data_IF_065729553901
#
_entry.id   IF_065729553901
#
_cell.length_a   1.000
_cell.length_b   1.000
_cell.length_c   1.000
_cell.angle_alpha   90.00
_cell.angle_beta   90.00
_cell.angle_gamma   90.00
#
_symmetry.space_group_name_H-M   'P 1'
#
loop_
_entity.id
_entity.type
_entity.pdbx_description
1 polymer ?
#
# COMPACT_ATOMS: atom_id res chain seq x y z
N UNK A 1 -25.02 -36.35 -3.63
CA UNK A 1 -25.92 -35.44 -3.36
C UNK A 1 -24.67 -34.03 -4.36
N UNK A 2 -23.76 -34.15 -4.61
CA UNK A 2 -22.79 -33.05 -4.70
C UNK A 2 -23.36 -33.08 -6.40
N UNK A 3 -23.24 -33.92 -7.36
CA UNK A 3 -24.10 -34.57 -9.03
C UNK A 3 -25.18 -34.05 -8.46
N UNK A 4 -25.97 -34.31 -7.87
CA UNK A 4 -27.05 -33.53 -8.02
C UNK A 4 -27.70 -32.11 -7.88
N UNK A 5 -26.96 -31.62 -6.50
CA UNK A 5 -26.69 -29.98 -6.49
C UNK A 5 -25.88 -29.57 -7.64
N UNK A 6 -25.17 -29.86 -8.45
CA UNK A 6 -24.58 -29.33 -9.65
C UNK A 6 -25.20 -29.58 -10.71
N UNK A 7 -26.23 -30.16 -10.65
CA UNK A 7 -27.48 -30.85 -11.38
C UNK A 7 -28.34 -29.39 -11.61
N UNK A 8 -28.68 -29.07 -10.14
CA UNK A 8 -29.94 -28.25 -9.21
C UNK A 8 -29.61 -26.87 -9.70
N UNK A 9 -27.84 -26.46 -9.64
CA UNK A 9 -27.25 -25.31 -9.56
C UNK A 9 -27.33 -25.04 -11.16
N UNK A 10 -26.87 -25.85 -11.85
CA UNK A 10 -27.41 -25.95 -13.55
C UNK A 10 -28.66 -25.00 -13.96
N UNK A 11 -29.99 -25.63 -13.34
CA UNK A 11 -31.35 -25.04 -13.79
C UNK A 11 -32.03 -24.16 -13.17
N UNK A 12 -30.98 -23.89 -11.59
CA UNK A 12 -31.76 -22.62 -11.01
C UNK A 12 -30.52 -21.32 -11.52
N UNK A 13 -29.69 -21.17 -12.64
CA UNK A 13 -28.93 -20.27 -13.73
C UNK A 13 -29.69 -19.42 -15.01
N UNK A 14 -30.79 -20.63 -15.52
CA UNK A 14 -31.43 -20.44 -16.91
C UNK A 14 -32.58 -18.93 -16.65
N UNK A 15 -32.94 -18.38 -15.71
CA UNK A 15 -33.67 -17.38 -15.40
C UNK A 15 -33.28 -15.25 -15.50
N UNK A 16 -31.17 -15.27 -15.58
CA UNK A 16 -31.26 -14.11 -15.31
C UNK A 16 -30.05 -13.86 -15.94
N UNK A 17 -30.74 -13.60 -17.51
CA UNK A 17 -29.06 -12.14 -18.10
C UNK A 17 -28.21 -13.25 -18.87
N UNK A 18 -28.89 -13.52 -19.97
CA UNK A 18 -28.19 -14.19 -21.09
C UNK A 18 -26.89 -14.28 -21.60
N UNK A 19 -26.04 -14.58 -20.22
CA UNK A 19 -24.43 -15.08 -20.62
C UNK A 19 -23.97 -15.99 -19.99
N UNK A 20 -25.00 -16.85 -19.37
CA UNK A 20 -23.92 -18.00 -18.71
C UNK A 20 -24.09 -19.17 -19.27
N UNK A 21 -23.05 -19.65 -19.66
CA UNK A 21 -22.86 -20.96 -19.99
C UNK A 21 -23.04 -22.02 -18.93
N UNK A 22 -22.96 -23.39 -18.65
CA UNK A 22 -23.50 -23.87 -17.94
C UNK A 22 -22.13 -24.72 -17.54
N UNK A 23 -21.62 -24.34 -16.35
CA UNK A 23 -20.06 -24.50 -16.07
C UNK A 23 -19.94 -25.84 -15.27
N UNK A 24 -19.38 -26.68 -15.19
CA UNK A 24 -19.13 -27.50 -14.15
C UNK A 24 -18.11 -27.23 -13.05
N UNK A 25 -18.37 -26.74 -11.86
CA UNK A 25 -18.19 -26.25 -11.27
C UNK A 25 -17.05 -27.58 -9.85
N UNK A 26 -15.63 -27.42 -10.68
CA UNK A 26 -14.71 -28.04 -10.11
C UNK A 26 -13.83 -27.28 -9.42
N UNK A 27 -12.59 -27.71 -8.65
CA UNK A 27 -11.47 -26.82 -7.78
C UNK A 27 -10.93 -25.81 -8.94
N UNK A 28 -10.92 -26.27 -10.26
CA UNK A 28 -9.65 -25.68 -11.02
C UNK A 28 -10.73 -24.30 -11.56
N UNK A 29 -12.19 -24.51 -11.57
CA UNK A 29 -12.90 -23.11 -11.88
C UNK A 29 -12.94 -22.54 -10.47
N UNK A 30 -12.97 -22.86 -9.61
CA UNK A 30 -12.80 -22.06 -7.93
C UNK A 30 -11.95 -21.37 -8.36
N UNK A 31 -10.55 -21.98 -8.23
CA UNK A 31 -9.55 -21.45 -8.26
C UNK A 31 -9.19 -20.54 -9.27
N UNK A 32 -9.26 -20.44 -10.70
CA UNK A 32 -9.63 -19.68 -11.61
C UNK A 32 -10.45 -18.10 -11.12
N UNK A 33 -11.42 -18.13 -10.57
CA UNK A 33 -11.96 -17.07 -10.61
C UNK A 33 -11.74 -16.66 -9.33
N UNK A 34 -11.20 -17.04 -8.02
CA UNK A 34 -10.58 -16.35 -6.79
C UNK A 34 -9.25 -15.94 -7.92
N UNK A 35 -8.29 -15.83 -8.39
CA UNK A 35 -6.98 -15.37 -8.60
C UNK A 35 -7.73 -14.28 -10.08
N UNK A 36 -8.63 -14.99 -10.44
CA UNK A 36 -8.87 -13.28 -12.03
C UNK A 36 -9.41 -12.33 -10.97
N UNK A 37 -10.28 -12.44 -9.70
CA UNK A 37 -10.92 -11.51 -9.07
C UNK A 37 -9.97 -10.55 -8.41
N UNK A 38 -8.62 -11.41 -7.58
CA UNK A 38 -7.63 -11.10 -6.68
C UNK A 38 -6.85 -10.01 -7.49
N UNK A 39 -6.23 -10.30 -8.73
CA UNK A 39 -5.82 -9.72 -9.76
C UNK A 39 -6.31 -8.55 -10.17
N UNK A 40 -7.88 -8.58 -10.68
CA UNK A 40 -8.61 -7.47 -11.20
C UNK A 40 -9.24 -6.54 -9.83
N UNK A 41 -9.09 -6.47 -8.80
CA UNK A 41 -9.91 -5.83 -8.07
C UNK A 41 -8.74 -5.21 -7.13
N UNK A 42 -8.19 -4.24 -5.89
CA UNK A 42 -7.37 -3.76 -5.40
C UNK A 42 -8.31 -3.46 -4.35
N UNK A 43 -8.40 -3.76 -3.13
CA UNK A 43 -9.23 -3.19 -1.89
C UNK A 43 -8.52 -3.88 -0.70
N UNK A 44 -8.57 -3.30 0.60
CA UNK A 44 -8.54 -4.00 1.96
C UNK A 44 -9.63 -4.62 2.06
N UNK A 45 -10.09 -4.99 3.59
CA UNK A 45 -10.76 -5.90 4.06
C UNK A 45 -12.22 -5.56 3.87
N UNK A 46 -12.23 -4.39 3.89
CA UNK A 46 -13.89 -3.23 3.73
C UNK A 46 -14.10 -3.10 2.77
N UNK A 47 -13.17 -3.24 1.46
CA UNK A 47 -12.91 -2.31 0.36
C UNK A 47 -13.34 -3.31 -0.69
N UNK A 48 -13.15 -5.19 -0.62
CA UNK A 48 -12.92 -5.36 -1.51
C UNK A 48 -13.30 -6.81 -1.00
N UNK A 49 -13.89 -7.96 -1.44
CA UNK A 49 -14.61 -9.54 -1.08
C UNK A 49 -13.62 -10.27 -1.78
N UNK A 50 -13.31 -11.38 -1.77
CA UNK A 50 -12.87 -12.45 -2.82
C UNK A 50 -13.64 -13.50 -2.45
N UNK A 51 -14.20 -14.59 -3.75
CA UNK A 51 -14.49 -15.61 -3.80
C UNK A 51 -13.97 -16.37 -2.67
N UNK A 52 -15.33 -17.50 -2.17
CA UNK A 52 -14.74 -18.57 -1.85
C UNK A 52 -13.51 -19.61 -2.51
N UNK A 53 -12.76 -19.88 -1.92
CA UNK A 53 -11.78 -21.37 -2.54
C UNK A 53 -12.42 -22.78 -2.56
N UNK A 54 -13.79 -22.93 -1.32
CA UNK A 54 -14.24 -24.24 -0.97
C UNK A 54 -15.70 -23.78 -1.23
N UNK A 55 -16.31 -25.11 -1.42
CA UNK A 55 -17.70 -25.00 -1.86
C UNK A 55 -18.75 -25.01 -0.22
N UNK A 56 -19.70 -24.52 -0.71
CA UNK A 56 -20.25 -24.27 0.58
C UNK A 56 -21.30 -25.73 0.68
N UNK A 57 -21.23 -26.50 1.96
CA UNK A 57 -22.30 -27.64 2.36
C UNK A 57 -23.36 -27.29 3.09
N UNK A 58 -24.02 -25.88 3.28
CA UNK A 58 -25.08 -25.27 4.14
C UNK A 58 -25.97 -24.95 3.23
N UNK A 59 -25.98 -24.44 2.02
CA UNK A 59 -26.24 -23.59 0.69
C UNK A 59 -27.25 -24.72 -0.09
N UNK A 60 -27.59 -24.54 -0.97
CA UNK A 60 -28.51 -25.47 -2.34
C UNK A 60 -27.85 -24.37 -3.19
N UNK A 61 -27.42 -23.60 -3.12
CA UNK A 61 -26.16 -22.80 -4.12
C UNK A 61 -24.87 -23.11 -3.62
N UNK A 62 -23.90 -24.29 -3.83
CA UNK A 62 -22.69 -24.78 -3.16
C UNK A 62 -21.51 -23.41 -3.46
N UNK A 63 -21.81 -22.51 -4.26
CA UNK A 63 -20.99 -21.60 -5.14
C UNK A 63 -21.50 -20.55 -5.14
N UNK A 64 -22.60 -19.29 -4.58
CA UNK A 64 -22.84 -18.47 -5.10
C UNK A 64 -22.68 -17.03 -5.63
N UNK A 65 -21.16 -17.11 -5.98
CA UNK A 65 -20.15 -16.55 -6.62
C UNK A 65 -20.56 -16.26 -7.83
N UNK A 66 -20.57 -15.06 -8.86
CA UNK A 66 -20.22 -15.46 -10.48
C UNK A 66 -19.17 -16.31 -11.06
N UNK A 67 -19.17 -16.78 -11.92
CA UNK A 67 -17.88 -17.87 -12.42
C UNK A 67 -17.25 -16.01 -13.57
N UNK A 68 -15.91 -15.85 -13.08
CA UNK A 68 -15.70 -15.13 -14.55
C UNK A 68 -14.63 -15.74 -14.81
N UNK A 69 -15.19 -16.09 -16.74
CA UNK A 69 -14.59 -16.40 -17.74
C UNK A 69 -13.94 -14.84 -18.15
N UNK A 70 -14.25 -13.82 -18.19
CA UNK A 70 -13.01 -12.79 -18.94
C UNK A 70 -13.23 -11.51 -17.23
N UNK A 71 -11.87 -11.03 -17.86
CA UNK A 71 -12.07 -9.81 -16.86
C UNK A 71 -12.76 -8.37 -17.53
N UNK A 72 -14.12 -8.07 -16.77
CA UNK A 72 -15.00 -6.83 -17.22
C UNK A 72 -15.28 -6.04 -15.92
N UNK A 73 -14.74 -4.73 -15.95
CA UNK A 73 -15.10 -3.96 -15.01
C UNK A 73 -17.17 -4.52 -14.62
N UNK A 74 -17.75 -4.60 -15.84
CA UNK A 74 -19.25 -4.90 -15.23
C UNK A 74 -19.69 -5.62 -14.34
N UNK A 75 -18.71 -7.03 -14.23
CA UNK A 75 -18.85 -7.97 -13.49
C UNK A 75 -17.74 -8.26 -12.58
N UNK A 76 -17.15 -7.24 -11.93
CA UNK A 76 -16.26 -6.96 -10.85
C UNK A 76 -17.13 -6.52 -9.72
N UNK A 77 -18.36 -5.65 -9.97
CA UNK A 77 -18.78 -4.59 -9.24
C UNK A 77 -19.59 -5.45 -7.90
N UNK A 78 -19.26 -6.45 -7.83
CA UNK A 78 -19.87 -7.58 -6.77
C UNK A 78 -18.69 -8.20 -5.41
N UNK A 79 -17.80 -7.40 -6.28
CA UNK A 79 -16.27 -8.55 -5.27
C UNK A 79 -15.76 -6.51 -4.99
N UNK A 80 -16.58 -5.76 -5.12
CA UNK A 80 -16.08 -4.21 -4.88
C UNK A 80 -17.28 -3.69 -3.71
N UNK A 81 -18.50 -4.49 -3.85
CA UNK A 81 -19.45 -4.52 -2.87
C UNK A 81 -19.56 -5.56 -1.61
N UNK A 82 -19.00 -5.29 -0.51
CA UNK A 82 -19.17 -6.50 1.05
C UNK A 82 -20.14 -7.14 0.71
N UNK A 83 -21.21 -5.39 0.86
CA UNK A 83 -22.93 -6.11 1.16
C UNK A 83 -23.32 -6.71 0.74
N UNK A 84 -23.34 -7.33 -0.95
CA UNK A 84 -23.69 -7.49 -2.12
C UNK A 84 -23.07 -8.65 -2.01
N UNK A 85 -22.03 -9.31 -1.90
CA UNK A 85 -21.58 -10.69 -1.57
C UNK A 85 -21.69 -11.65 -0.45
N UNK A 86 -21.60 -10.39 1.05
CA UNK A 86 -21.56 -11.05 2.41
C UNK A 86 -23.49 -11.53 2.21
N UNK A 87 -24.25 -11.37 1.71
CA UNK A 87 -25.47 -11.47 1.74
C UNK A 87 -25.69 -12.87 0.72
N UNK A 88 -24.68 -13.02 -0.12
CA UNK A 88 -25.06 -14.80 -0.66
C UNK A 88 -24.25 -15.47 0.06
N UNK A 89 -23.23 -15.26 0.42
CA UNK A 89 -22.09 -16.25 1.46
C UNK A 89 -22.60 -16.47 2.14
N UNK A 90 -22.59 -17.80 2.61
CA UNK A 90 -22.96 -18.68 4.17
C UNK A 90 -22.07 -18.06 5.44
N UNK A 91 -23.07 -17.90 5.79
CA UNK A 91 -22.29 -17.46 7.54
C UNK A 91 -22.02 -19.14 8.36
N UNK A 92 -22.56 -19.85 8.17
CA UNK A 92 -22.15 -21.16 9.24
C UNK A 92 -20.53 -21.69 8.62
N UNK A 93 -20.23 -21.96 10.38
CA UNK A 93 -18.75 -22.73 9.70
C UNK A 93 -19.08 -24.15 9.21
N UNK A 94 -18.29 -24.65 8.50
CA UNK A 94 -16.74 -24.37 7.80
C UNK A 94 -16.51 -23.64 6.52
N UNK A 95 -17.96 -23.25 6.57
CA UNK A 95 -17.87 -22.86 5.28
C UNK A 95 -17.66 -20.48 5.27
N UNK A 96 -18.01 -20.52 6.54
CA UNK A 96 -17.00 -18.95 6.51
C UNK A 96 -16.35 -18.89 7.61
N UNK A 97 -14.93 -19.10 6.91
CA UNK A 97 -13.55 -18.87 8.04
C UNK A 97 -13.36 -18.32 9.25
N UNK A 98 -13.93 -18.68 10.32
CA UNK A 98 -14.46 -17.91 11.25
C UNK A 98 -12.75 -17.30 11.99
N UNK A 99 -12.19 -17.41 11.40
CA UNK A 99 -10.69 -16.45 11.73
C UNK A 99 -10.97 -15.13 11.88
N UNK A 100 -11.77 -14.39 11.11
CA UNK A 100 -12.14 -13.03 10.84
C UNK A 100 -12.95 -12.47 12.22
N UNK A 101 -13.62 -13.41 13.01
CA UNK A 101 -14.25 -12.82 13.89
C UNK A 101 -14.03 -12.70 15.16
N UNK A 102 -12.68 -13.81 15.60
CA UNK A 102 -12.60 -13.58 16.81
C UNK A 102 -11.74 -12.24 17.19
N UNK A 103 -11.66 -11.32 16.03
CA UNK A 103 -11.42 -10.04 16.89
C UNK A 103 -11.93 -9.28 16.44
N UNK A 104 -13.22 -9.47 16.27
CA UNK A 104 -14.29 -7.86 15.69
C UNK A 104 -15.10 -7.77 16.92
N UNK A 105 -14.78 -7.31 17.62
CA UNK A 105 -15.32 -6.10 17.93
C UNK A 105 -15.52 -5.18 17.06
N UNK A 106 -17.19 -5.04 17.12
CA UNK A 106 -17.58 -4.31 15.99
C UNK A 106 -17.08 -2.70 16.11
N UNK A 107 -15.91 -2.76 15.78
CA UNK A 107 -15.64 -1.48 15.03
C UNK A 107 -16.14 -0.43 13.96
N UNK A 108 -17.31 -0.20 14.46
CA UNK A 108 -18.23 0.62 13.40
C UNK A 108 -17.36 1.06 11.97
N UNK A 109 -17.86 1.40 10.81
CA UNK A 109 -16.97 2.23 9.73
C UNK A 109 -16.80 3.94 10.04
N UNK A 110 -17.20 4.51 11.58
CA UNK A 110 -17.26 5.40 11.72
C UNK A 110 -16.00 5.84 12.80
N UNK A 111 -15.04 4.74 13.17
CA UNK A 111 -13.62 4.34 13.78
C UNK A 111 -12.93 5.81 13.06
N UNK A 112 -12.06 7.21 13.61
CA UNK A 112 -11.55 7.93 13.46
C UNK A 112 -10.20 7.72 12.69
N UNK A 113 -10.00 7.87 11.80
CA UNK A 113 -8.57 7.92 11.39
C UNK A 113 -7.37 8.34 12.06
N UNK A 114 -6.12 8.29 12.16
CA UNK A 114 -4.77 8.76 12.61
C UNK A 114 -4.95 10.22 11.92
N UNK A 115 -4.49 10.19 10.50
CA UNK A 115 -4.66 10.82 9.66
C UNK A 115 -5.64 12.23 10.20
N UNK A 116 -7.11 11.39 10.58
CA UNK A 116 -8.41 12.74 10.47
C UNK A 116 -7.67 13.22 11.81
N UNK A 117 -7.39 12.30 12.57
CA UNK A 117 -6.81 13.04 14.40
C UNK A 117 -6.31 14.12 13.89
N UNK A 118 -4.71 13.66 13.38
CA UNK A 118 -3.84 15.09 12.98
C UNK A 118 -4.07 16.35 12.49
N UNK A 119 -4.81 15.92 11.51
CA UNK A 119 -5.54 17.22 10.59
C UNK A 119 -6.46 17.95 11.98
N UNK A 120 -7.72 17.05 12.33
CA UNK A 120 -8.17 17.94 13.43
C UNK A 120 -7.45 18.49 14.43
N UNK A 121 -6.43 18.16 14.97
CA UNK A 121 -5.05 18.18 16.10
C UNK A 121 -4.88 19.75 15.67
N UNK A 122 -4.05 19.96 14.22
CA UNK A 122 -3.92 20.52 13.97
C UNK A 122 -4.48 22.33 13.52
N UNK A 123 -5.82 21.87 13.30
CA UNK A 123 -6.83 23.49 13.23
C UNK A 123 -7.22 23.62 14.47
N UNK A 124 -7.05 23.11 15.96
CA UNK A 124 -7.15 23.62 17.41
C UNK A 124 -6.80 24.30 17.66
N UNK A 125 -5.57 25.17 17.02
CA UNK A 125 -4.68 26.08 17.88
C UNK A 125 -5.01 27.33 18.56
N UNK A 126 -6.32 27.30 18.81
CA UNK A 126 -7.58 27.95 19.09
C UNK A 126 -8.14 27.38 20.71
N UNK A 127 -8.13 27.69 21.78
CA UNK A 127 -8.32 27.81 23.02
C UNK A 127 -10.36 27.64 22.95
N UNK A 128 -10.22 26.19 22.74
CA UNK A 128 -11.91 25.92 22.25
C UNK A 128 -11.45 24.20 22.80
N UNK A 129 -12.64 23.09 23.76
CA UNK A 129 -12.48 22.02 24.56
C UNK A 129 -11.85 20.97 23.62
N UNK A 130 -11.05 19.59 23.61
CA UNK A 130 -10.92 19.06 23.13
C UNK A 130 -11.90 17.64 22.99
N UNK A 131 -11.66 17.62 21.85
CA UNK A 131 -12.64 16.56 20.93
C UNK A 131 -11.67 15.45 21.57
N UNK A 132 -12.45 13.69 21.67
CA UNK A 132 -11.68 12.40 22.15
C UNK A 132 -10.55 12.66 20.97
N UNK A 133 -10.40 12.39 20.24
CA UNK A 133 -9.66 12.45 19.17
C UNK A 133 -7.98 12.91 19.87
N UNK A 134 -8.05 14.04 20.45
CA UNK A 134 -7.06 15.09 20.53
C UNK A 134 -6.57 14.09 21.89
N UNK A 135 -7.30 13.16 22.62
CA UNK A 135 -6.65 12.60 24.03
C UNK A 135 -5.96 11.69 23.82
N UNK A 136 -6.11 11.21 22.97
CA UNK A 136 -4.95 9.83 22.03
C UNK A 136 -3.83 10.55 22.21
N UNK A 137 -3.56 12.02 21.52
CA UNK A 137 -2.12 12.36 21.48
C UNK A 137 -1.90 12.91 22.65
N UNK A 138 -2.45 13.29 24.27
CA UNK A 138 -2.27 13.88 25.00
C UNK A 138 -1.36 12.52 25.84
N UNK A 139 -1.89 11.02 25.72
CA UNK A 139 -0.97 9.94 26.21
C UNK A 139 0.09 9.85 25.99
N UNK A 140 0.93 10.09 24.21
CA UNK A 140 1.37 10.25 23.85
C UNK A 140 2.83 10.91 23.57
N UNK A 141 3.79 11.17 24.34
CA UNK A 141 4.59 12.63 24.54
C UNK A 141 5.77 12.14 23.59
N UNK A 142 6.28 11.19 22.72
CA UNK A 142 7.02 11.30 21.42
C UNK A 142 6.34 11.79 20.51
N UNK A 143 5.42 11.23 20.27
CA UNK A 143 4.31 11.51 19.17
C UNK A 143 3.98 12.69 19.23
N UNK A 144 3.47 13.31 20.23
CA UNK A 144 2.87 14.61 20.59
C UNK A 144 4.39 15.74 20.43
N UNK A 145 4.84 15.61 20.89
CA UNK A 145 6.54 16.32 20.08
C UNK A 145 6.61 16.14 19.38
N UNK A 146 6.79 15.61 18.02
CA UNK A 146 6.89 15.12 16.92
C UNK A 146 5.77 16.34 16.12
N UNK A 147 4.54 15.85 16.31
CA UNK A 147 3.13 16.70 15.98
C UNK A 147 3.62 18.13 16.04
N UNK A 148 3.85 18.86 17.36
CA UNK A 148 4.60 19.92 17.69
C UNK A 148 4.73 20.67 16.66
N UNK A 149 6.16 19.66 16.45
CA UNK A 149 6.55 20.47 15.02
C UNK A 149 6.12 20.61 13.97
N UNK A 150 5.69 20.10 13.56
CA UNK A 150 4.38 19.99 12.33
C UNK A 150 3.42 20.94 12.32
N UNK A 151 2.72 21.16 13.96
CA UNK A 151 2.13 22.57 13.94
C UNK A 151 2.54 23.77 13.52
N UNK A 152 4.21 24.04 14.01
CA UNK A 152 4.49 25.31 13.43
C UNK A 152 4.44 25.62 11.42
N UNK A 153 4.45 24.30 11.07
CA UNK A 153 4.62 24.40 9.31
C UNK A 153 3.31 24.70 8.77
N UNK A 154 2.06 24.09 9.78
CA UNK A 154 0.88 23.84 9.35
C UNK A 154 0.09 25.09 9.32
N UNK A 155 0.48 26.03 10.66
CA UNK A 155 -0.07 27.28 10.19
C UNK A 155 0.26 28.32 9.24
N UNK A 156 0.79 27.76 8.31
CA UNK A 156 1.67 28.54 7.16
C UNK A 156 1.28 28.43 6.12
N UNK A 157 0.24 27.59 6.20
CA UNK A 157 -0.50 26.90 5.02
C UNK A 157 -1.79 27.78 5.37
N UNK A 158 -2.33 28.36 3.87
CA UNK A 158 -3.44 29.33 3.64
C UNK A 158 -4.80 28.46 4.13
N UNK A 159 -5.46 29.05 5.03
CA UNK A 159 -6.70 28.20 5.95
C UNK A 159 -8.25 27.87 5.00
N UNK A 160 -8.00 28.11 3.73
CA UNK A 160 -9.24 28.33 3.18
C UNK A 160 -9.88 26.97 2.30
N UNK A 161 -8.70 25.89 2.61
CA UNK A 161 -9.23 24.45 2.28
C UNK A 161 -8.25 23.39 2.47
N UNK A 162 -8.05 23.13 3.71
CA UNK A 162 -7.05 21.83 4.30
C UNK A 162 -7.23 20.46 3.87
N UNK A 163 -6.88 20.27 2.69
CA UNK A 163 -6.79 18.87 2.74
C UNK A 163 -5.67 18.06 3.26
N UNK A 164 -6.06 16.96 2.86
CA UNK A 164 -5.07 15.23 3.32
C UNK A 164 -3.45 16.22 2.68
N UNK A 165 -3.00 16.17 1.51
CA UNK A 165 -2.50 17.10 0.71
C UNK A 165 -1.50 18.49 1.52
N UNK A 166 -2.39 18.74 2.07
CA UNK A 166 -1.75 19.80 3.13
C UNK A 166 -1.25 19.77 3.93
N UNK A 167 -1.22 18.55 5.06
CA UNK A 167 -0.75 18.02 5.69
C UNK A 167 0.58 17.04 6.02
N UNK A 168 0.65 16.68 4.50
CA UNK A 168 1.86 16.00 3.96
C UNK A 168 3.11 16.91 3.03
N UNK A 169 2.50 18.15 2.98
CA UNK A 169 3.25 18.92 2.70
C UNK A 169 3.82 19.99 3.89
N UNK A 170 3.23 19.94 4.74
CA UNK A 170 3.57 20.47 6.32
C UNK A 170 4.57 19.18 6.55
N UNK A 171 4.53 18.10 6.54
CA UNK A 171 5.39 17.26 7.29
C UNK A 171 6.65 17.22 5.83
N UNK A 172 6.34 17.18 4.97
CA UNK A 172 7.78 17.60 4.00
C UNK A 172 8.91 18.89 4.66
N UNK A 173 8.23 19.91 4.70
CA UNK A 173 8.80 21.31 5.26
C UNK A 173 9.27 21.00 6.71
N UNK A 174 8.50 19.72 7.53
CA UNK A 174 9.33 19.51 9.02
C UNK A 174 10.77 18.70 8.62
N UNK A 175 10.51 18.29 7.97
CA UNK A 175 11.92 16.99 7.03
C UNK A 175 13.40 18.45 6.92
N UNK A 176 12.64 19.47 6.60
CA UNK A 176 13.80 20.32 6.03
C UNK A 176 13.88 20.72 4.81
N UNK A 177 12.69 20.12 3.73
CA UNK A 177 12.77 20.92 2.54
C UNK A 177 12.44 22.18 2.41
N UNK A 178 13.16 23.00 2.12
CA UNK A 178 12.83 24.27 1.75
C UNK A 178 11.91 24.40 0.31
N UNK A 179 11.41 25.13 0.28
CA UNK A 179 10.88 25.54 -1.09
C UNK A 179 11.77 26.14 -2.08
N UNK A 180 12.13 25.27 -3.56
CA UNK A 180 12.61 26.23 -4.36
C UNK A 180 12.22 26.34 -5.24
N UNK A 181 12.05 27.42 -6.32
CA UNK A 181 11.16 28.00 -7.15
C UNK A 181 11.37 27.19 -8.18
N UNK A 182 12.23 26.19 -8.42
CA UNK A 182 12.53 25.76 -9.77
C UNK A 182 11.68 24.08 -9.89
N UNK A 183 10.22 24.33 -10.04
CA UNK A 183 9.23 23.36 -10.29
C UNK A 183 9.88 23.01 -11.91
N UNK A 184 10.23 21.53 -12.11
CA UNK A 184 10.12 20.96 -13.34
C UNK A 184 8.80 20.95 -13.77
N UNK A 185 8.54 21.30 -14.96
CA UNK A 185 6.97 21.15 -14.99
C UNK A 185 6.36 19.40 -15.29
N UNK A 186 5.18 19.07 -14.79
CA UNK A 186 4.40 18.04 -15.44
C UNK A 186 4.54 17.60 -17.06
N UNK A 187 5.17 16.70 -17.45
CA UNK A 187 5.05 16.40 -18.84
C UNK A 187 3.86 16.25 -18.98
N UNK A 188 3.00 16.85 -19.58
CA UNK A 188 1.46 16.44 -20.09
C UNK A 188 0.99 16.26 -21.32
N UNK A 189 2.15 16.24 -22.26
CA UNK A 189 2.24 15.41 -23.68
C UNK A 189 2.17 13.95 -23.62
N UNK A 190 2.11 12.99 -22.05
CA UNK A 190 1.71 11.36 -22.66
C UNK A 190 0.82 10.95 -23.06
N UNK A 191 0.07 10.16 -24.36
CA UNK A 191 -0.36 9.91 -24.45
C UNK A 191 -0.50 8.40 -24.07
N UNK A 192 -1.07 8.03 -22.99
CA UNK A 192 -1.03 6.72 -22.70
C UNK A 192 -1.32 5.42 -23.35
N UNK A 193 -2.02 5.55 -24.47
CA UNK A 193 -1.93 4.81 -25.20
C UNK A 193 -0.07 4.20 -25.66
N UNK A 194 0.74 4.61 -25.68
CA UNK A 194 2.39 4.23 -26.25
C UNK A 194 2.64 3.96 -24.98
N UNK A 195 2.18 3.90 -23.75
CA UNK A 195 2.55 2.50 -22.01
C UNK A 195 2.56 1.34 -22.80
N UNK A 196 3.17 1.04 -21.89
CA UNK A 196 2.82 -0.41 -22.47
C UNK A 196 1.63 -1.46 -22.11
N UNK A 197 1.07 -2.16 -22.48
CA UNK A 197 0.11 -3.14 -21.94
C UNK A 197 -0.42 -3.32 -20.29
N UNK A 198 0.61 -3.94 -19.65
CA UNK A 198 0.89 -3.95 -18.27
C UNK A 198 0.60 -2.65 -17.45
N UNK A 199 1.15 -2.07 -18.02
CA UNK A 199 1.14 -0.33 -17.17
C UNK A 199 -0.03 0.47 -17.41
N UNK A 200 -0.81 -0.22 -18.82
CA UNK A 200 -1.91 0.67 -19.14
C UNK A 200 -3.06 0.15 -18.16
N UNK A 201 -3.00 -1.32 -17.93
CA UNK A 201 -3.68 -1.88 -17.12
C UNK A 201 -3.49 -1.80 -15.63
N UNK A 202 -2.53 -1.46 -14.84
CA UNK A 202 -2.25 -0.91 -13.59
C UNK A 202 -2.32 0.37 -13.57
N UNK A 203 -2.80 1.22 -14.18
CA UNK A 203 -3.01 2.41 -14.09
C UNK A 203 -4.62 2.47 -14.02
N UNK A 204 -5.52 1.64 -15.08
CA UNK A 204 -6.75 1.33 -14.90
C UNK A 204 -7.30 0.63 -13.23
N UNK A 205 -6.37 -0.31 -13.15
CA UNK A 205 -6.66 -0.97 -11.58
C UNK A 205 -6.72 0.29 -10.99
N UNK A 206 -5.44 1.11 -10.66
CA UNK A 206 -5.11 2.08 -9.63
C UNK A 206 -6.72 3.50 -9.55
N UNK A 207 -6.79 3.70 -10.63
CA UNK A 207 -8.13 4.81 -10.88
C UNK A 207 -9.44 4.14 -10.36
N UNK A 208 -9.74 3.31 -11.08
CA UNK A 208 -10.73 2.44 -10.28
C UNK A 208 -10.58 1.91 -8.64
N UNK A 209 -9.69 1.86 -8.16
CA UNK A 209 -9.44 2.23 -6.75
C UNK A 209 -9.90 3.24 -5.91
N UNK A 210 -9.15 4.35 -6.81
CA UNK A 210 -8.92 5.76 -5.99
C UNK A 210 -10.22 6.25 -6.18
N UNK A 211 -11.23 5.93 -7.16
CA UNK A 211 -12.28 6.54 -7.29
C UNK A 211 -13.49 5.64 -6.00
N UNK A 212 -12.99 4.61 -5.98
CA UNK A 212 -14.30 3.75 -5.21
C UNK A 212 -13.63 4.22 -3.52
N UNK A 213 -12.55 3.95 -2.99
CA UNK A 213 -12.48 4.71 -1.65
C UNK A 213 -12.22 6.14 -2.30
N UNK A 214 -12.84 7.28 -2.55
CA UNK A 214 -13.08 8.34 -2.51
C UNK A 214 -11.89 9.75 -2.35
N UNK A 215 -10.57 8.55 -2.89
CA UNK A 215 -9.61 9.50 -2.89
C UNK A 215 -9.51 10.16 -4.33
N UNK A 216 -9.87 9.80 -5.44
CA UNK A 216 -9.82 10.83 -6.43
C UNK A 216 -11.28 11.15 -6.61
N UNK A 217 -11.84 12.27 -7.28
CA UNK A 217 -12.73 12.84 -7.59
C UNK A 217 -13.79 12.30 -8.66
N UNK A 218 -14.78 11.34 -8.36
CA UNK A 218 -15.84 10.96 -9.09
C UNK A 218 -16.39 11.77 -10.26
N UNK A 219 -16.54 13.09 -10.38
CA UNK A 219 -16.95 13.74 -10.94
C UNK A 219 -15.83 14.18 -12.46
N UNK A 220 -14.53 13.64 -12.21
CA UNK A 220 -13.67 13.98 -13.15
C UNK A 220 -13.88 13.05 -14.32
N UNK A 221 -13.55 13.10 -15.39
CA UNK A 221 -13.37 12.50 -16.87
C UNK A 221 -12.10 10.97 -16.14
N UNK A 222 -13.08 10.21 -16.39
CA UNK A 222 -11.97 8.71 -16.02
C UNK A 222 -10.30 8.82 -17.24
N UNK A 223 -10.53 9.34 -18.46
CA UNK A 223 -9.57 9.29 -19.30
C UNK A 223 -8.61 10.62 -19.21
N UNK A 224 -9.19 11.20 -18.43
CA UNK A 224 -8.36 12.40 -17.52
C UNK A 224 -7.53 12.44 -16.77
N UNK A 225 -8.05 10.99 -15.63
CA UNK A 225 -7.58 11.05 -14.60
C UNK A 225 -6.18 9.78 -14.94
N UNK A 226 -6.52 8.86 -16.10
CA UNK A 226 -5.22 8.38 -16.23
C UNK A 226 -4.80 8.77 -17.03
N UNK A 227 -4.96 10.35 -17.66
CA UNK A 227 -3.79 10.95 -18.42
C UNK A 227 -2.96 11.74 -17.51
N UNK A 228 -3.45 11.97 -16.44
CA UNK A 228 -2.60 12.71 -15.46
C UNK A 228 -1.69 11.51 -14.36
N UNK A 229 -2.19 10.48 -14.35
CA UNK A 229 -1.16 9.32 -13.29
C UNK A 229 -0.07 8.84 -14.60
N UNK A 230 -0.46 8.79 -16.10
CA UNK A 230 0.38 8.26 -16.68
C UNK A 230 1.84 9.61 -17.09
N UNK A 231 1.40 10.51 -17.27
CA UNK A 231 2.08 12.10 -17.03
C UNK A 231 3.08 12.02 -15.93
N UNK A 232 2.27 11.93 -14.66
CA UNK A 232 2.77 11.98 -13.86
C UNK A 232 3.94 10.59 -13.43
N UNK A 233 3.82 9.10 -13.61
CA UNK A 233 4.62 8.15 -13.73
C UNK A 233 6.40 8.59 -14.67
N UNK A 234 5.79 9.17 -15.70
CA UNK A 234 6.56 9.70 -16.89
C UNK A 234 8.03 10.49 -16.45
N UNK A 235 6.99 11.09 -15.74
CA UNK A 235 8.07 12.51 -14.99
C UNK A 235 8.60 12.10 -13.58
N UNK A 236 8.05 11.70 -12.86
CA UNK A 236 9.13 10.86 -11.92
C UNK A 236 10.10 10.00 -12.82
N UNK A 237 9.57 9.39 -13.44
CA UNK A 237 11.26 8.45 -14.40
C UNK A 237 11.93 9.51 -14.85
N UNK A 238 11.91 10.72 -15.47
CA UNK A 238 12.20 11.92 -15.74
C UNK A 238 13.30 12.41 -14.61
N UNK A 239 12.55 12.61 -13.53
CA UNK A 239 13.10 12.93 -12.13
C UNK A 239 14.62 11.88 -11.85
N UNK A 240 14.26 10.90 -12.11
CA UNK A 240 14.97 9.36 -11.39
C UNK A 240 16.34 9.81 -12.82
N UNK A 241 16.07 10.07 -13.62
CA UNK A 241 17.17 10.01 -14.81
C UNK A 241 18.00 11.21 -14.37
N UNK A 242 17.48 12.36 -13.76
CA UNK A 242 18.13 13.63 -13.64
C UNK A 242 18.84 13.51 -12.58
N UNK A 243 18.67 12.41 -11.60
CA UNK A 243 19.51 11.72 -10.12
C UNK A 243 20.56 11.51 -10.37
N UNK A 244 20.36 10.31 -11.79
CA UNK A 244 21.75 9.71 -12.17
C UNK A 244 22.89 10.52 -12.88
N UNK A 245 22.37 11.49 -13.21
CA UNK A 245 23.28 12.78 -14.00
C UNK A 245 23.03 14.03 -13.62
N UNK A 246 24.17 14.58 -12.55
CA UNK A 246 24.24 15.64 -11.99
C UNK A 246 24.85 16.64 -13.24
N UNK A 247 24.72 17.91 -13.49
CA UNK A 247 24.72 18.48 -14.68
C UNK A 247 26.25 18.87 -14.78
N UNK A 248 26.94 18.34 -15.38
CA UNK A 248 28.06 18.85 -16.20
C UNK A 248 27.95 19.95 -16.58
N UNK A 249 29.62 21.15 -15.82
CA UNK A 249 29.11 22.72 -16.35
C UNK A 249 29.22 22.75 -17.86
N UNK A 250 29.23 24.14 -18.26
CA UNK A 250 28.55 24.81 -19.55
C UNK A 250 29.64 24.53 -20.80
N UNK A 251 30.81 23.56 -20.56
CA UNK A 251 31.80 23.63 -21.78
C UNK A 251 32.11 22.33 -22.28
N UNK A 252 31.77 21.34 -21.80
CA UNK A 252 31.53 19.97 -22.08
C UNK A 252 30.84 20.04 -22.98
N UNK A 253 31.36 18.97 -24.55
CA UNK A 253 30.68 18.61 -25.40
C UNK A 253 29.44 18.11 -25.23
N UNK A 254 27.81 18.30 -25.84
CA UNK A 254 27.23 17.20 -25.20
C UNK A 254 27.55 15.87 -26.18
N UNK A 255 27.78 15.48 -25.25
CA UNK A 255 28.35 13.45 -25.43
C UNK A 255 26.81 12.71 -24.61
N UNK A 256 25.82 12.53 -26.12
CA UNK A 256 24.60 11.55 -25.42
C UNK A 256 25.03 10.59 -24.90
N UNK A 257 24.41 10.64 -23.40
CA UNK A 257 24.71 9.52 -22.91
C UNK A 257 23.88 8.08 -23.33
N UNK A 258 23.38 8.38 -24.42
CA UNK A 258 22.54 7.22 -25.13
C UNK A 258 23.50 6.29 -25.99
N UNK A 259 24.62 6.39 -26.71
CA UNK A 259 25.63 5.41 -27.20
C UNK A 259 26.29 4.83 -26.70
N UNK A 260 25.70 3.30 -26.43
CA UNK A 260 26.22 2.32 -26.16
C UNK A 260 27.59 2.09 -26.94
N UNK A 261 28.85 1.83 -26.79
CA UNK A 261 29.95 2.10 -27.58
C UNK A 261 29.50 0.17 -28.13
N UNK A 262 30.13 0.10 -29.68
CA UNK A 262 29.94 -1.07 -30.14
C UNK A 262 30.98 -2.54 -29.78
N UNK A 263 30.33 -3.41 -28.82
CA UNK A 263 31.33 -4.49 -28.86
C UNK A 263 30.08 -5.34 -29.45
N UNK A 264 30.36 -6.14 -30.41
CA UNK A 264 29.60 -7.45 -30.87
C UNK A 264 28.20 -7.43 -31.34
N UNK A 265 28.16 -7.32 -32.69
CA UNK A 265 26.57 -7.17 -33.21
C UNK A 265 26.35 -9.11 -33.14
N UNK A 266 25.64 -9.72 -32.13
CA UNK A 266 25.10 -10.95 -32.68
C UNK A 266 24.44 -11.47 -31.09
N UNK A 267 23.63 -10.49 -30.51
CA UNK A 267 22.47 -10.57 -29.29
C UNK A 267 22.10 -9.69 -28.88
N UNK A 268 21.34 -8.32 -30.03
CA UNK A 268 20.47 -7.63 -29.21
C UNK A 268 18.79 -7.66 -28.92
N UNK A 269 18.33 -8.70 -28.12
CA UNK A 269 17.08 -8.60 -28.53
C UNK A 269 16.54 -9.34 -27.25
N UNK A 270 17.26 -9.00 -26.13
CA UNK A 270 16.67 -9.44 -24.80
C UNK A 270 17.18 -8.69 -23.22
N UNK A 271 16.95 -7.69 -23.43
CA UNK A 271 17.19 -6.01 -22.09
C UNK A 271 16.37 -5.15 -21.98
N UNK A 272 15.08 -5.41 -22.41
CA UNK A 272 14.31 -4.49 -22.03
C UNK A 272 14.61 -4.52 -20.19
N UNK A 273 14.98 -3.49 -19.43
CA UNK A 273 14.87 -3.85 -17.89
C UNK A 273 14.07 -2.77 -17.42
N UNK A 274 13.01 -4.57 -17.06
CA UNK A 274 11.59 -4.43 -16.83
C UNK A 274 11.57 -3.73 -15.59
N UNK A 275 11.03 -2.69 -15.19
CA UNK A 275 10.63 -1.77 -14.55
C UNK A 275 9.33 -1.84 -13.73
N UNK A 276 8.79 -2.08 -12.43
CA UNK A 276 7.56 -2.62 -12.36
C UNK A 276 7.17 -1.22 -12.05
N UNK A 277 5.61 -1.53 -11.84
CA UNK A 277 4.69 -0.30 -11.63
C UNK A 277 5.18 0.44 -10.20
N UNK A 278 5.27 1.86 -10.19
CA UNK A 278 5.54 2.74 -9.02
C UNK A 278 4.07 3.08 -8.43
N UNK A 279 3.79 1.99 -7.26
CA UNK A 279 3.03 2.07 -6.30
C UNK A 279 3.16 3.15 -5.16
N UNK A 280 4.28 3.71 -4.82
CA UNK A 280 4.30 5.01 -4.02
C UNK A 280 4.33 6.50 -4.87
N UNK A 281 4.42 6.49 -5.71
CA UNK A 281 3.37 7.43 -7.01
C UNK A 281 2.32 7.75 -7.17
N UNK A 282 1.49 6.19 -7.50
CA UNK A 282 0.04 5.71 -7.11
C UNK A 282 -0.64 6.48 -5.91
N UNK A 283 0.09 5.91 -4.58
CA UNK A 283 -0.52 6.10 -3.39
C UNK A 283 -0.44 7.81 -2.76
N UNK A 284 0.30 8.61 -3.37
CA UNK A 284 0.98 9.98 -2.89
C UNK A 284 -0.42 10.74 -3.79
N UNK A 285 -0.53 10.19 -5.12
CA UNK A 285 -1.51 10.89 -6.55
C UNK A 285 -2.53 11.04 -5.41
N UNK A 286 -2.78 9.55 -5.13
CA UNK A 286 -4.40 9.81 -3.80
C UNK A 286 -4.07 10.44 -2.75
N UNK A 287 -3.12 10.88 -2.08
CA UNK A 287 -3.40 11.69 -0.59
C UNK A 287 -3.35 13.11 -1.42
N UNK A 288 -3.17 13.49 -2.88
CA UNK A 288 -3.22 14.92 -3.17
C UNK A 288 -4.55 14.70 -3.89
N UNK A 289 -5.75 13.85 -3.47
CA UNK A 289 -6.55 13.90 -4.23
C UNK A 289 -6.74 13.81 -5.69
N UNK A 290 -5.76 13.28 -6.26
CA UNK A 290 -5.21 13.24 -7.68
C UNK A 290 -4.65 14.50 -8.79
N UNK A 291 -4.54 15.73 -7.78
CA UNK A 291 -4.14 16.35 -8.68
C UNK A 291 -2.35 16.22 -8.78
N UNK A 292 -2.18 15.67 -10.15
CA UNK A 292 -0.91 15.47 -10.41
C UNK A 292 0.35 16.53 -10.19
N UNK A 293 -0.10 17.71 -10.83
CA UNK A 293 1.24 18.58 -10.17
C UNK A 293 1.64 18.84 -8.77
N UNK A 294 0.82 18.65 -7.79
CA UNK A 294 1.49 18.96 -6.37
C UNK A 294 1.64 17.47 -6.33
N UNK A 295 1.37 16.68 -6.24
CA UNK A 295 1.80 15.33 -6.23
C UNK A 295 3.33 15.51 -6.91
N UNK A 296 3.71 15.71 -7.79
CA UNK A 296 4.94 15.91 -8.43
C UNK A 296 6.31 17.08 -7.70
N UNK A 297 4.92 18.05 -7.67
CA UNK A 297 6.02 18.75 -6.71
C UNK A 297 6.50 18.32 -5.16
N UNK A 298 5.75 17.99 -4.25
CA UNK A 298 5.84 16.81 -3.30
C UNK A 298 6.51 15.44 -3.63
N UNK A 299 6.63 14.87 -4.47
CA UNK A 299 7.53 13.87 -4.86
C UNK A 299 8.86 14.44 -4.94
N UNK A 300 9.28 15.47 -6.19
CA UNK A 300 10.74 15.89 -6.06
C UNK A 300 11.09 16.63 -5.17
N UNK A 301 10.48 17.20 -4.31
CA UNK A 301 10.76 17.49 -3.18
C UNK A 301 11.11 16.32 -2.02
N UNK A 302 10.34 15.67 -2.18
CA UNK A 302 10.54 14.13 -1.13
C UNK A 302 12.01 13.22 -1.53
N UNK A 303 12.08 13.58 -2.85
CA UNK A 303 12.93 12.18 -3.46
C UNK A 303 14.68 13.40 -2.44
N UNK A 304 14.88 14.05 -2.66
CA UNK A 304 16.13 15.04 -1.96
C UNK A 304 16.12 14.70 0.02
N UNK A 305 15.50 13.72 -0.14
CA UNK A 305 15.14 13.56 1.54
C UNK A 305 15.93 12.59 2.37
N UNK A 306 16.56 12.13 3.15
CA UNK A 306 16.51 10.62 2.88
C UNK A 306 15.88 9.96 3.56
N UNK A 307 14.42 10.26 3.89
CA UNK A 307 13.31 8.96 4.47
C UNK A 307 12.88 8.49 2.69
N UNK A 308 13.34 9.17 1.82
CA UNK A 308 12.51 8.92 0.84
C UNK A 308 13.63 8.07 0.41
N UNK A 309 14.81 7.31 0.35
CA UNK A 309 15.82 6.66 0.01
C UNK A 309 15.18 5.22 0.94
N UNK A 310 14.07 5.37 2.03
CA UNK A 310 13.75 4.41 2.70
C UNK A 310 12.30 3.79 2.53
N UNK A 311 11.65 4.96 2.62
CA UNK A 311 10.41 4.71 1.95
C UNK A 311 10.24 4.18 1.02
N UNK A 312 10.82 5.26 -0.26
CA UNK A 312 10.29 4.55 -2.17
C UNK A 312 10.97 4.10 -2.25
N UNK A 313 10.81 2.96 -2.15
CA UNK A 313 11.36 1.22 -2.63
C UNK A 313 11.78 1.68 -4.35
N UNK A 314 11.33 1.79 -5.13
CA UNK A 314 11.60 1.92 -6.71
C UNK A 314 12.46 3.24 -6.59
N UNK A 315 12.92 3.95 -5.79
CA UNK A 315 14.11 5.08 -5.90
C UNK A 315 14.86 4.71 -5.16
N UNK A 316 14.92 4.16 -3.90
CA UNK A 316 15.82 3.34 -3.60
C UNK A 316 16.10 1.85 -4.05
N UNK A 317 16.05 0.98 -5.10
CA UNK A 317 16.34 0.62 -6.12
C UNK A 317 17.10 1.34 -6.64
N UNK A 318 16.42 2.70 -7.58
CA UNK A 318 17.00 3.21 -8.85
C UNK A 318 18.90 3.85 -8.41
N UNK A 319 18.44 4.38 -7.33
CA UNK A 319 20.17 4.86 -6.25
C UNK A 319 21.05 4.05 -6.50
N UNK A 320 20.51 2.53 -6.02
CA UNK A 320 22.12 1.41 -5.93
C UNK A 320 22.70 1.08 -7.34
N UNK A 321 21.60 1.45 -8.03
CA UNK A 321 21.88 0.70 -9.50
C UNK A 321 22.88 1.65 -10.02
N UNK A 322 23.13 2.83 -9.92
CA UNK A 322 24.35 3.84 -9.88
C UNK A 322 25.22 4.02 -9.14
N UNK A 323 25.47 3.10 -7.67
CA UNK A 323 26.33 3.46 -6.71
C UNK A 323 27.24 2.22 -6.93
N UNK A 324 28.57 1.90 -7.46
CA UNK A 324 29.62 1.23 -7.60
C UNK A 324 30.08 0.37 -6.61
N UNK A 325 29.58 1.21 -5.33
CA UNK A 325 29.97 0.63 -3.54
C UNK A 325 28.82 -0.52 -2.94
N UNK A 326 29.32 -1.05 -2.59
CA UNK A 326 28.93 -2.40 -2.05
C UNK A 326 28.31 -1.83 -0.88
N UNK A 327 27.70 -0.83 -0.65
CA UNK A 327 27.15 -0.37 0.82
C UNK A 327 25.62 -0.95 1.11
N UNK A 328 25.26 -2.09 2.41
CA UNK A 328 24.43 -2.99 2.69
C UNK A 328 23.21 -1.44 2.54
N UNK A 329 22.13 -1.94 1.51
CA UNK A 329 21.07 -1.62 1.63
C UNK A 329 20.08 -0.83 2.93
N UNK A 330 20.06 0.09 2.41
CA UNK A 330 19.11 0.42 3.97
C UNK A 330 18.04 -0.13 4.43
N UNK A 331 17.72 -1.00 3.36
CA UNK A 331 16.11 -1.86 3.63
C UNK A 331 16.81 -3.07 4.48
N UNK A 332 18.25 -3.49 4.24
CA UNK A 332 18.49 -4.42 5.16
C UNK A 332 18.77 -4.03 6.66
N UNK A 333 19.14 -3.25 6.74
CA UNK A 333 19.35 -2.86 8.27
C UNK A 333 17.42 -2.54 8.75
N UNK A 334 16.78 -1.67 7.97
CA UNK A 334 15.49 -1.34 8.23
C UNK A 334 15.30 -3.36 9.01
N UNK A 335 14.97 -4.40 7.83
CA UNK A 335 14.76 -5.51 8.43
C UNK A 335 15.27 -6.00 9.12
N UNK A 336 16.55 -6.29 8.67
CA UNK A 336 17.08 -6.85 10.16
C UNK A 336 17.00 -6.34 12.17
N UNK A 337 16.63 -4.85 11.82
CA UNK A 337 16.53 -4.45 13.09
C UNK A 337 14.80 -4.78 13.45
N UNK A 338 14.20 -4.95 12.09
CA UNK A 338 12.45 -5.68 12.65
C UNK A 338 12.61 -6.73 13.06
N UNK A 339 13.59 -7.98 12.36
CA UNK A 339 13.51 -8.96 12.89
C UNK A 339 14.11 -9.59 14.11
N UNK A 340 15.11 -8.42 15.29
CA UNK A 340 15.31 -8.97 16.21
C UNK A 340 14.38 -8.41 16.93
N UNK A 341 14.22 -7.06 16.73
CA UNK A 341 12.68 -6.44 17.65
C UNK A 341 11.69 -7.39 18.07
N UNK A 342 11.16 -8.63 16.13
CA UNK A 342 10.50 -8.93 16.59
C UNK A 342 10.43 -10.14 17.21
N UNK A 343 11.65 -10.70 17.25
CA UNK A 343 12.05 -11.91 17.77
C UNK A 343 11.77 -11.96 19.77
N UNK A 344 12.26 -10.77 19.88
CA UNK A 344 12.58 -10.49 21.09
C UNK A 344 11.08 -10.10 21.84
N UNK A 345 9.67 -9.38 21.55
CA UNK A 345 8.58 -9.19 20.90
C UNK A 345 7.33 -9.89 21.12
N UNK A 346 7.91 -10.77 20.25
CA UNK A 346 7.00 -12.43 19.65
C UNK A 346 7.70 -13.74 19.37
N UNK A 347 8.69 -14.02 20.38
CA UNK A 347 9.37 -15.43 20.41
C UNK A 347 8.85 -16.19 19.90
N UNK A 348 7.65 -16.23 20.42
CA UNK A 348 6.84 -17.82 19.85
C UNK A 348 6.70 -17.87 18.14
N UNK A 349 6.43 -16.10 17.77
CA UNK A 349 6.05 -16.38 16.16
C UNK A 349 7.19 -16.87 15.75
N UNK A 350 8.18 -15.84 15.96
CA UNK A 350 9.68 -15.62 15.34
C UNK A 350 9.82 -17.09 15.49
N UNK A 351 9.71 -18.39 16.53
CA UNK A 351 10.30 -19.28 16.19
C UNK A 351 9.42 -20.19 15.60
N UNK A 352 8.30 -20.13 15.23
CA UNK A 352 7.90 -20.47 14.31
C UNK A 352 7.98 -20.27 12.72
N UNK A 353 8.08 -18.75 12.46
CA UNK A 353 8.76 -19.07 11.13
C UNK A 353 10.18 -18.97 10.69
N UNK A 354 10.93 -18.88 11.56
CA UNK A 354 12.31 -19.88 11.76
C UNK A 354 12.06 -21.30 11.70
N UNK A 355 11.16 -22.66 12.22
CA UNK A 355 11.32 -23.92 11.75
C UNK A 355 10.29 -23.69 10.39
N UNK A 356 9.73 -22.38 9.79
CA UNK A 356 8.68 -22.92 8.86
C UNK A 356 9.82 -22.65 7.40
N UNK A 357 10.89 -22.07 8.00
CA UNK A 357 12.12 -21.51 6.22
C UNK A 357 11.63 -20.12 6.16
N UNK A 358 11.15 -19.34 6.82
CA UNK A 358 10.19 -18.39 6.15
C UNK A 358 11.47 -17.08 7.11
N UNK A 359 11.72 -16.21 6.28
CA UNK A 359 12.47 -14.44 7.44
C UNK A 359 11.06 -14.11 7.16
N UNK A 360 10.68 -13.34 8.83
CA UNK A 360 9.60 -12.58 8.71
C UNK A 360 9.73 -11.06 8.36
N UNK A 361 11.09 -10.66 7.79
CA UNK A 361 11.07 -9.89 7.04
C UNK A 361 11.05 -9.95 5.98
N UNK A 362 10.55 -10.97 4.90
CA UNK A 362 10.03 -11.01 3.41
C UNK A 362 8.87 -10.99 3.34
N UNK A 363 8.18 -11.02 4.21
CA UNK A 363 6.38 -10.49 4.37
C UNK A 363 6.40 -9.36 5.01
N UNK A 364 7.05 -8.53 5.15
CA UNK A 364 6.79 -7.26 5.69
C UNK A 364 7.33 -6.26 3.84
N UNK A 365 8.81 -6.87 3.74
CA UNK A 365 9.32 -6.28 2.68
C UNK A 365 7.90 -6.74 1.47
N UNK A 366 7.48 -8.09 1.52
CA UNK A 366 6.50 -8.34 0.68
C UNK A 366 4.91 -6.88 0.76
N UNK A 367 4.65 -7.19 1.49
CA UNK A 367 3.48 -5.83 2.28
C UNK A 367 4.03 -4.14 1.59
N UNK A 368 5.14 -4.20 1.92
CA UNK A 368 5.76 -2.99 1.71
C UNK A 368 5.73 -2.23 0.17
N UNK A 369 6.17 -3.33 -0.56
CA UNK A 369 6.37 -3.29 -2.10
C UNK A 369 5.37 -2.98 -3.00
N UNK A 370 4.01 -2.97 -2.20
CA UNK A 370 2.72 -2.29 -2.98
C UNK A 370 1.64 -1.29 -1.62
N UNK A 371 2.82 -0.81 -0.95
CA UNK A 371 2.26 0.15 0.53
C UNK A 371 0.90 -0.74 1.21
N UNK A 372 0.88 -1.82 1.00
CA UNK A 372 -0.41 -2.29 1.96
C UNK A 372 -1.31 -2.16 1.32
N UNK A 373 -1.33 -2.12 -0.33
CA UNK A 373 -2.56 -2.53 -1.05
C UNK A 373 -3.13 -3.80 -1.27
N UNK A 374 -4.32 -4.20 -0.71
CA UNK A 374 -4.92 -5.55 -0.97
C UNK A 374 -4.92 -5.59 0.69
N UNK A 375 -3.87 -5.56 1.48
CA UNK A 375 -4.14 -5.72 3.17
C UNK A 375 -4.55 -4.36 4.27
N UNK A 376 -4.92 -3.41 3.79
CA UNK A 376 -5.01 -2.81 4.67
C UNK A 376 -6.58 -1.57 3.43
N UNK A 377 -7.33 -1.37 4.44
CA UNK A 377 -8.13 -0.27 3.95
C UNK A 377 -7.62 1.21 3.80
N UNK A 378 -7.61 1.93 2.72
CA UNK A 378 -7.12 3.43 2.55
C UNK A 378 -7.15 3.99 3.67
N UNK A 379 -7.53 4.33 4.53
CA UNK A 379 -7.68 5.30 5.24
C UNK A 379 -6.10 4.47 6.35
N UNK A 380 -6.08 3.71 6.25
CA UNK A 380 -4.91 3.02 7.06
C UNK A 380 -3.92 3.06 6.29
N UNK A 381 -4.02 2.52 5.22
CA UNK A 381 -2.71 3.36 3.82
C UNK A 381 -2.28 4.44 4.41
N UNK A 382 -3.41 5.68 4.38
CA UNK A 382 -2.78 7.27 4.79
C UNK A 382 -2.19 7.06 6.09
N UNK A 383 -2.73 6.37 6.84
CA UNK A 383 -2.05 6.27 8.50
C UNK A 383 -0.51 6.00 8.43
N UNK A 384 -0.04 4.40 7.89
CA UNK A 384 0.93 4.00 7.58
C UNK A 384 1.78 5.03 6.93
N UNK A 385 1.61 5.68 5.93
CA UNK A 385 2.80 6.87 5.07
C UNK A 385 2.35 8.29 6.20
N UNK A 386 1.90 8.79 6.82
CA UNK A 386 1.72 9.49 7.73
C UNK A 386 2.70 9.39 8.92
N UNK A 387 2.62 8.11 9.29
CA UNK A 387 3.07 7.77 10.67
C UNK A 387 4.78 7.51 10.25
N UNK A 388 4.84 7.23 8.62
CA UNK A 388 6.14 7.25 8.49
C UNK A 388 6.90 8.71 8.49
N UNK A 389 5.94 9.61 7.76
CA UNK A 389 6.78 10.86 7.92
C UNK A 389 6.60 11.78 9.45
N UNK A 390 6.17 10.92 10.25
CA UNK A 390 6.08 11.95 11.60
C UNK A 390 6.75 11.10 12.29
N UNK A 391 7.28 9.62 12.31
CA UNK A 391 8.64 8.70 12.80
C UNK A 391 9.50 8.29 12.31
N UNK A 392 9.81 8.74 10.97
CA UNK A 392 11.38 8.30 9.78
C UNK A 392 10.59 6.74 9.81
N UNK A 393 11.74 6.28 9.24
CA UNK A 393 11.95 4.72 8.94
C UNK A 393 11.80 3.89 10.25
N UNK A 394 11.79 4.65 11.35
CA UNK A 394 11.35 3.32 12.26
C UNK A 394 9.77 3.32 12.40
N UNK A 395 9.21 3.87 11.62
CA UNK A 395 7.72 3.56 11.27
C UNK A 395 7.48 2.02 10.66
N UNK A 396 8.19 2.10 10.26
CA UNK A 396 8.29 0.82 9.26
C UNK A 396 8.34 -0.25 9.99
N UNK A 397 9.44 -0.49 10.86
CA UNK A 397 10.05 -1.28 11.82
C UNK A 397 8.82 -1.65 12.98
N UNK A 398 8.23 -0.41 13.50
CA UNK A 398 7.10 -0.67 14.43
C UNK A 398 5.95 -0.97 14.37
N UNK A 399 5.50 -0.41 12.73
CA UNK A 399 4.37 -1.47 11.90
C UNK A 399 4.21 -2.46 11.65
N UNK A 400 5.59 -3.30 11.30
CA UNK A 400 5.83 -4.62 11.21
C UNK A 400 5.21 -5.31 12.70
N UNK A 401 5.91 -5.05 13.28
CA UNK A 401 5.74 -5.32 14.74
C UNK A 401 4.62 -5.62 15.26
N UNK A 402 3.98 -4.27 14.96
CA UNK A 402 2.18 -3.65 15.71
C UNK A 402 1.17 -4.98 14.63
N UNK A 403 1.32 -5.20 13.41
CA UNK A 403 1.14 -5.96 12.49
C UNK A 403 1.09 -7.44 12.81
N UNK A 404 2.60 -7.75 13.40
CA UNK A 404 2.94 -9.30 13.23
C UNK A 404 2.35 -9.60 14.86
N UNK A 405 1.78 -8.87 15.73
CA UNK A 405 1.44 -8.80 17.53
C UNK A 405 -0.53 -9.07 17.45
N UNK A 406 -0.95 -8.22 16.34
CA UNK A 406 -2.32 -8.00 16.05
C UNK A 406 -3.20 -10.04 15.13
N UNK A 407 -1.65 -10.15 14.38
CA UNK A 407 -2.16 -11.34 13.64
C UNK A 407 -1.96 -12.53 14.46
N UNK A 408 -1.24 -12.53 15.92
CA UNK A 408 -0.72 -13.60 16.93
C UNK A 408 -1.65 -14.76 16.79
N UNK A 409 -3.40 -14.23 17.28
CA UNK A 409 -4.49 -15.19 17.00
C UNK A 409 -4.56 -16.29 16.14
N UNK A 410 -4.45 -15.26 15.16
CA UNK A 410 -4.61 -15.74 13.31
C UNK A 410 -3.63 -16.70 13.49
N UNK A 411 -1.99 -16.66 13.40
CA UNK A 411 -0.91 -17.30 12.72
C UNK A 411 -0.99 -18.09 13.83
N UNK A 412 -1.52 -18.11 15.37
CA UNK A 412 -1.54 -19.73 15.95
C UNK A 412 -2.42 -20.76 15.41
N UNK A 413 -3.31 -20.43 15.37
CA UNK A 413 -4.27 -21.16 14.70
C UNK A 413 -3.74 -21.65 12.81
N UNK A 414 -3.33 -20.63 11.89
CA UNK A 414 -2.93 -21.32 10.75
C UNK A 414 -1.32 -22.22 10.46
N UNK A 415 -0.85 -22.10 11.71
CA UNK A 415 0.44 -22.78 11.64
C UNK A 415 0.10 -24.52 12.65
N UNK A 416 -0.99 -24.83 12.95
CA UNK A 416 -1.23 -26.04 13.06
C UNK A 416 -1.83 -26.65 11.99
N UNK A 417 -2.65 -25.84 11.05
CA UNK A 417 -2.63 -26.33 9.23
C UNK A 417 -1.76 -26.44 8.29
N UNK A 418 -0.30 -25.63 8.80
CA UNK A 418 0.49 -25.43 8.03
C UNK A 418 0.14 -24.14 6.74
N UNK A 419 -1.14 -23.75 6.72
CA UNK A 419 -1.27 -22.55 6.24
C UNK A 419 -0.92 -21.09 6.18
N UNK A 420 -0.01 -20.63 7.08
CA UNK A 420 0.11 -19.28 7.64
C UNK A 420 1.23 -18.40 6.40
N UNK A 421 1.57 -19.38 5.65
CA UNK A 421 2.40 -18.71 4.73
C UNK A 421 1.11 -17.90 3.61
N UNK A 422 0.31 -18.80 3.13
CA UNK A 422 -0.77 -18.41 2.30
C UNK A 422 -2.03 -17.15 2.69
N UNK A 423 -2.08 -17.46 4.53
CA UNK A 423 -2.91 -16.32 5.22
C UNK A 423 -2.14 -15.11 5.42
N UNK A 424 -0.45 -15.11 5.42
CA UNK A 424 0.31 -13.97 4.99
C UNK A 424 -0.02 -12.83 4.16
N UNK A 425 0.35 -14.14 3.16
CA UNK A 425 0.52 -13.32 1.69
C UNK A 425 -0.51 -13.56 0.56
N UNK A 426 -1.99 -13.73 0.87
CA UNK A 426 -2.70 -13.26 0.37
C UNK A 426 -4.12 -12.76 1.03
N UNK A 427 -4.25 -13.04 2.86
CA UNK A 427 -5.44 -12.59 3.25
C UNK A 427 -5.48 -11.37 3.43
N UNK A 428 -6.45 -10.26 3.70
CA UNK A 428 -6.60 -9.00 4.19
C UNK A 428 -6.04 -8.81 5.66
N UNK A 429 -5.80 -7.80 5.90
CA UNK A 429 -5.39 -7.46 7.73
C UNK A 429 -6.69 -7.14 8.14
N UNK A 430 -7.45 -7.82 8.12
CA UNK A 430 -8.97 -8.00 8.81
C UNK A 430 -9.05 -6.79 10.37
N UNK A 431 -9.26 -5.86 10.86
CA UNK A 431 -9.68 -5.40 11.84
C UNK A 431 -8.49 -4.97 12.33
N UNK A 432 -7.08 -4.25 11.99
CA UNK A 432 -6.07 -3.65 11.84
C UNK A 432 -6.11 -2.46 11.71
N UNK A 433 -6.30 -1.76 12.77
CA UNK A 433 -6.01 -0.38 13.16
C UNK A 433 -4.83 0.27 13.57
N UNK A 434 -4.23 1.59 12.97
CA UNK A 434 -3.02 1.92 13.69
C UNK A 434 -3.33 2.22 14.84
N UNK A 435 -4.80 3.88 15.00
CA UNK A 435 -5.16 4.22 15.93
C UNK A 435 -4.96 3.39 17.54
N UNK A 436 -5.57 2.33 17.46
CA UNK A 436 -5.84 1.11 18.48
C UNK A 436 -4.18 0.64 18.83
N UNK A 437 -3.30 1.19 18.15
CA UNK A 437 -1.77 0.33 17.74
C UNK A 437 -0.33 1.56 18.69
N UNK A 438 -1.21 2.43 18.15
CA UNK A 438 -0.08 3.75 18.74
C UNK A 438 0.72 3.72 20.32
N UNK A 439 -0.13 2.91 21.39
CA UNK A 439 0.45 2.83 22.67
C UNK A 439 1.35 2.54 22.26
N UNK A 440 1.47 1.13 21.61
CA UNK A 440 2.33 -0.09 22.03
C UNK A 440 3.39 0.13 21.18
N UNK A 441 3.34 0.97 19.92
CA UNK A 441 4.28 1.73 18.84
C UNK A 441 5.12 2.89 19.61
N UNK A 442 5.18 3.63 20.39
CA UNK A 442 5.76 4.41 21.31
C UNK A 442 6.35 3.65 22.50
N UNK A 443 5.23 2.87 22.82
CA UNK A 443 6.33 1.83 24.38
C UNK A 443 7.88 0.97 23.62
N UNK A 444 7.49 0.80 22.48
CA UNK A 444 8.85 -0.09 21.30
C UNK A 444 9.70 1.08 21.07
N UNK A 445 8.93 2.33 20.41
CA UNK A 445 10.32 3.02 20.39
C UNK A 445 10.82 3.43 21.23
N UNK A 446 10.78 3.79 22.67
CA UNK A 446 11.17 4.25 23.54
C UNK A 446 12.13 3.18 24.09
N UNK A 447 11.79 1.89 24.14
CA UNK A 447 12.09 0.91 24.55
C UNK A 447 13.40 -0.05 23.69
N UNK A 448 13.65 0.63 22.47
CA UNK A 448 14.50 0.24 21.17
C UNK A 448 15.41 1.47 20.98
N UNK A 449 15.02 2.90 21.25
CA UNK A 449 14.74 4.11 20.43
C UNK A 449 16.73 3.66 20.45
N UNK A 450 17.49 3.38 20.99
CA UNK A 450 19.18 3.68 21.31
C UNK A 450 19.69 2.67 20.02
N UNK A 451 18.97 1.26 19.81
CA UNK A 451 19.12 0.49 19.00
C UNK A 451 18.54 0.11 17.56
N UNK A 452 17.26 1.65 17.52
CA UNK A 452 16.93 1.51 16.23
C UNK A 452 17.56 2.61 15.85
N UNK A 453 17.81 4.11 16.69
CA UNK A 453 19.16 5.16 16.14
C UNK A 453 20.34 4.75 15.55
N UNK A 454 21.07 4.14 16.29
CA UNK A 454 22.03 3.29 16.26
C UNK A 454 22.32 2.69 14.27
N UNK A 455 21.53 1.78 14.68
CA UNK A 455 21.34 0.95 13.41
C UNK A 455 20.91 1.46 11.68
N UNK A 456 19.63 2.91 12.02
CA UNK A 456 19.73 3.51 11.36
C UNK A 456 20.69 4.45 10.49
N UNK A 457 21.44 5.45 11.53
CA UNK A 457 22.33 6.27 11.65
C UNK A 457 23.47 5.81 10.50
N UNK A 458 23.83 5.12 11.25
CA UNK A 458 24.71 4.09 10.30
C UNK A 458 24.65 3.93 8.67
N UNK A 459 23.50 3.81 8.73
CA UNK A 459 23.21 3.51 7.24
C UNK A 459 22.99 5.43 6.26
N UNK A 460 23.40 6.25 7.23
CA UNK A 460 23.35 7.54 7.15
C UNK A 460 24.68 8.32 6.67
N UNK A 461 25.96 7.84 7.63
CA UNK A 461 26.69 8.55 7.48
C UNK A 461 27.87 7.51 6.45
N UNK A 462 27.68 6.63 5.89
CA UNK A 462 28.19 6.16 4.82
C UNK A 462 28.59 6.94 3.57
N UNK A 463 27.48 7.58 3.51
CA UNK A 463 27.65 8.95 2.02
C UNK A 463 28.55 10.08 1.85
#
# INVERSE_FOLDING_TARGET
MLLNGQRRSAMAQDNADGTTGRFLIDEGVIERNYLLVKCSVIGGPNERALPPRNLCKHSQDPYPCPILTKVNPSNLGIFTNKHALSKRLCSLCPCHNDVGLLNSASHSSNAVSFTTIVAAGLRQSGNAPHKLGCQILFKLPRLRARLRTLARYSSQLNTKNQDTGCLFEACLRALGCRTTSDASSLRNDVNPSLLPAWEEAAINLIINYGRRVQALDGKCQEAHQRQDMAGLLTSVRGLFCDLKCPAKGPNDKIVDCCEDSPRDFHDQQSKENFRPFDWFVAVMCFVFGGNASRAFDFLARFSRTGLSKELWFNLGSHVKATSRAETPSSYCNIFHIFEVIFSRELPLLFNTFRLSGYLPSKILSHWLSQYFLNYLDWPEIQDFVLLCFVYGSEAIILTGVAIMRHLKPRLLAALQSQSHMVVLMEQPLHGFRFVDNLEFMETLSDKYNEYISAGLSNSSEIE
#
